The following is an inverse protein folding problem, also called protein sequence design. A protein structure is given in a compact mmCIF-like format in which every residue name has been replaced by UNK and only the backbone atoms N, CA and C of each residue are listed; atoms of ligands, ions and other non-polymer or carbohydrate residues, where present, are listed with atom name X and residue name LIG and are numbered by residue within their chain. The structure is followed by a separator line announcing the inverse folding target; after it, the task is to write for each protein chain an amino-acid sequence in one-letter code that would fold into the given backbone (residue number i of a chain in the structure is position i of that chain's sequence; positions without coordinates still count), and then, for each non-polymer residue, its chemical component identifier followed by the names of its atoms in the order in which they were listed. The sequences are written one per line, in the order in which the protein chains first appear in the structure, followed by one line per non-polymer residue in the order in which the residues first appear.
data_IF_158640102173
#
_entry.id   IF_158640102173
#
_cell.length_a   1.000
_cell.length_b   1.000
_cell.length_c   1.000
_cell.angle_alpha   90.00
_cell.angle_beta   90.00
_cell.angle_gamma   90.00
#
_symmetry.space_group_name_H-M   'P 1'
#
loop_
_entity.id
_entity.type
_entity.pdbx_description
1 polymer ?
#
# COMPACT_ATOMS: atom_id res chain seq x y z
N UNK A 1 19.70 -28.53 -7.92
CA UNK A 1 20.18 -27.52 -8.47
C UNK A 1 20.30 -25.56 -7.72
N UNK A 2 19.16 -25.66 -7.90
CA UNK A 2 18.61 -24.18 -7.36
C UNK A 2 18.39 -24.57 -6.00
N UNK A 3 18.13 -24.90 -4.98
CA UNK A 3 18.13 -25.15 -3.64
C UNK A 3 19.73 -25.58 -3.12
N UNK A 4 20.23 -26.32 -3.78
CA UNK A 4 21.52 -25.77 -3.09
C UNK A 4 22.92 -24.91 -3.27
N UNK A 5 22.18 -24.21 -4.44
CA UNK A 5 22.93 -22.79 -4.44
C UNK A 5 22.14 -21.33 -4.33
N UNK A 6 20.73 -21.42 -3.29
CA UNK A 6 20.38 -20.21 -3.03
C UNK A 6 19.80 -20.42 -1.65
N UNK A 7 20.16 -21.47 -1.17
CA UNK A 7 19.10 -22.31 0.35
C UNK A 7 18.08 -22.25 0.23
N UNK A 8 17.29 -22.23 -0.94
CA UNK A 8 15.83 -22.57 -1.12
C UNK A 8 14.97 -23.06 -2.35
N UNK A 9 13.74 -23.27 -2.17
CA UNK A 9 13.48 -23.92 -3.09
C UNK A 9 12.76 -23.08 -4.38
N UNK A 10 13.04 -23.60 -5.36
CA UNK A 10 12.59 -22.45 -6.58
C UNK A 10 11.01 -22.17 -6.21
N UNK A 11 9.85 -23.19 -5.89
CA UNK A 11 8.48 -22.24 -5.13
C UNK A 11 8.28 -21.51 -4.22
N UNK A 12 9.68 -21.61 -3.32
CA UNK A 12 9.56 -20.73 -2.33
C UNK A 12 10.03 -19.01 -3.08
N UNK A 13 11.05 -19.18 -3.88
CA UNK A 13 11.62 -18.30 -4.64
C UNK A 13 10.34 -17.19 -4.87
N UNK A 14 9.48 -18.38 -5.49
CA UNK A 14 8.16 -17.41 -6.37
C UNK A 14 7.10 -16.84 -5.30
N UNK A 15 7.57 -16.66 -3.92
CA UNK A 15 6.81 -15.97 -3.25
C UNK A 15 7.11 -14.49 -3.35
N UNK A 16 8.34 -14.09 -4.22
CA UNK A 16 8.81 -13.05 -4.23
C UNK A 16 7.64 -12.37 -5.25
N UNK A 17 6.84 -12.97 -5.79
CA UNK A 17 6.16 -12.36 -6.79
C UNK A 17 4.40 -12.04 -5.58
N UNK A 18 4.21 -12.85 -4.94
CA UNK A 18 3.07 -12.34 -3.91
C UNK A 18 2.12 -11.19 -3.93
N UNK A 19 3.27 -9.85 -3.98
CA UNK A 19 2.91 -8.86 -3.52
C UNK A 19 2.09 -7.97 -4.71
N UNK A 20 2.40 -8.73 -5.74
CA UNK A 20 2.06 -8.33 -7.38
C UNK A 20 0.53 -8.83 -7.32
N UNK A 21 0.51 -10.09 -6.98
CA UNK A 21 -0.38 -11.33 -7.04
C UNK A 21 -1.22 -11.57 -5.93
N UNK A 22 -1.90 -10.64 -4.98
CA UNK A 22 -2.00 -11.19 -3.72
C UNK A 22 -3.22 -12.32 -3.59
N UNK A 23 -4.40 -12.14 -4.75
CA UNK A 23 -5.31 -13.26 -4.85
C UNK A 23 -4.81 -14.17 -5.54
N UNK A 24 -3.39 -14.95 -6.37
CA UNK A 24 -2.79 -15.65 -6.17
C UNK A 24 -3.03 -16.30 -7.84
N UNK A 25 -3.96 -15.51 -8.69
CA UNK A 25 -4.04 -15.43 -10.01
C UNK A 25 -2.86 -15.06 -10.69
N UNK A 26 -1.81 -16.19 -11.58
CA UNK A 26 -0.73 -15.86 -12.21
C UNK A 26 -1.24 -14.56 -13.10
N UNK A 27 -1.96 -14.35 -13.52
CA UNK A 27 -2.66 -13.78 -15.14
C UNK A 27 -3.13 -12.22 -14.63
N UNK A 28 -2.91 -12.25 -13.31
CA UNK A 28 -3.85 -10.95 -12.59
C UNK A 28 -2.17 -9.65 -12.91
N UNK A 29 -1.64 -9.30 -13.86
CA UNK A 29 -0.73 -8.63 -14.00
C UNK A 29 -0.71 -7.78 -13.34
N UNK A 30 -2.03 -6.80 -12.59
CA UNK A 30 -1.99 -5.60 -12.61
C UNK A 30 -0.74 -4.58 -11.49
N UNK A 31 0.18 -5.87 -10.65
CA UNK A 31 1.00 -5.11 -9.90
C UNK A 31 0.24 -4.02 -8.48
N UNK A 32 -1.11 -4.46 -8.31
CA UNK A 32 -1.48 -3.41 -7.69
C UNK A 32 -1.00 -3.11 -6.11
N UNK A 33 0.34 -3.53 -5.54
CA UNK A 33 1.11 -3.44 -4.52
C UNK A 33 1.64 -1.93 -5.06
N UNK A 34 1.72 -1.72 -6.10
CA UNK A 34 2.54 -0.08 -6.05
C UNK A 34 1.34 1.19 -6.23
N UNK A 35 0.10 0.58 -6.79
CA UNK A 35 -0.30 2.28 -7.01
C UNK A 35 -1.66 2.12 -5.56
N UNK A 36 -1.73 0.96 -5.21
CA UNK A 36 -1.88 0.84 -3.52
C UNK A 36 -1.52 1.59 -2.66
N UNK A 37 -0.17 1.27 -2.92
CA UNK A 37 0.77 1.33 -1.84
C UNK A 37 0.84 3.03 -1.66
N UNK A 38 1.20 3.58 -3.25
CA UNK A 38 0.94 5.09 -3.00
C UNK A 38 -0.51 6.32 -3.44
N UNK A 39 -1.28 5.72 -3.41
CA UNK A 39 -2.86 5.58 -3.92
C UNK A 39 -2.93 6.65 -2.38
N UNK A 40 -3.16 7.78 -2.86
CA UNK A 40 -3.67 8.93 -1.62
C UNK A 40 -5.17 8.34 -1.43
N UNK A 41 -5.30 8.49 0.19
CA UNK A 41 -6.45 7.86 1.16
C UNK A 41 -7.71 8.37 0.59
N UNK A 42 -7.46 9.57 0.36
CA UNK A 42 -9.07 10.86 0.33
C UNK A 42 -9.13 11.13 -1.18
N UNK A 43 -7.93 11.19 -1.97
CA UNK A 43 -8.86 10.81 -3.65
C UNK A 43 -9.69 9.65 -4.12
N UNK A 44 -9.74 8.45 -3.48
CA UNK A 44 -10.28 7.67 -4.10
C UNK A 44 -10.04 7.23 -5.49
N UNK A 45 -8.83 7.18 -5.72
CA UNK A 45 -8.49 6.68 -7.43
C UNK A 45 -8.83 5.74 -7.86
N UNK A 46 -8.28 4.89 -7.39
CA UNK A 46 -8.14 3.51 -7.30
C UNK A 46 -8.95 2.17 -6.76
N UNK A 47 -10.49 3.15 -6.44
CA UNK A 47 -11.26 2.29 -5.51
C UNK A 47 -12.07 1.62 -6.28
N UNK A 48 -12.58 1.60 -7.63
CA UNK A 48 -12.70 0.78 -8.87
C UNK A 48 -12.01 -0.59 -8.59
N UNK A 49 -10.68 -0.28 -8.05
CA UNK A 49 -9.86 -1.42 -8.60
C UNK A 49 -10.16 -2.30 -7.52
N UNK A 50 -10.53 -2.11 -6.47
CA UNK A 50 -10.20 -2.57 -4.80
C UNK A 50 -11.28 -4.19 -5.42
N UNK A 51 -10.69 -5.40 -4.74
CA UNK A 51 -11.20 -6.25 -4.64
C UNK A 51 -11.40 -6.49 -3.01
N UNK A 52 -13.23 -7.30 -2.97
CA UNK A 52 -13.26 -7.17 -1.59
C UNK A 52 -12.41 -8.60 -0.77
N UNK A 53 -11.92 -8.02 0.43
CA UNK A 53 -11.14 -8.66 1.27
C UNK A 53 -9.57 -8.79 0.71
N UNK A 54 -9.44 -7.77 0.34
CA UNK A 54 -7.84 -7.24 -0.70
C UNK A 54 -6.67 -7.12 0.99
N UNK A 55 -7.34 -6.76 1.74
CA UNK A 55 -6.32 -6.69 2.86
C UNK A 55 -5.88 -7.99 4.00
N UNK A 56 -6.95 -8.84 3.79
CA UNK A 56 -6.95 -10.56 4.21
C UNK A 56 -6.04 -10.41 3.24
N UNK A 57 -6.25 -10.90 1.99
CA UNK A 57 -4.95 -11.39 1.02
C UNK A 57 -3.44 -10.64 1.38
N UNK A 58 -3.56 -9.39 1.60
CA UNK A 58 -2.22 -8.93 2.16
C UNK A 58 -1.56 -9.45 3.16
N UNK A 59 -2.74 -9.53 4.71
CA UNK A 59 -2.03 -10.22 5.14
C UNK A 59 -1.71 -11.53 4.96
N UNK A 60 -2.41 -12.36 4.36
CA UNK A 60 -1.90 -13.75 4.16
C UNK A 60 -0.70 -13.99 3.24
N UNK A 61 -0.39 -13.18 2.11
CA UNK A 61 1.03 -12.91 1.89
C UNK A 61 2.18 -12.76 2.81
N UNK A 62 2.29 -11.37 3.46
CA UNK A 62 2.93 -10.76 4.44
C UNK A 62 3.45 -11.97 5.51
N UNK A 63 2.03 -12.79 6.00
CA UNK A 63 2.84 -14.20 6.64
C UNK A 63 3.54 -15.64 5.91
N UNK A 64 3.29 -15.69 4.72
CA UNK A 64 4.18 -16.62 3.99
C UNK A 64 5.21 -16.13 3.73
N UNK A 65 5.58 -14.79 3.66
CA UNK A 65 6.75 -14.11 3.01
C UNK A 65 7.72 -14.05 4.80
N UNK A 66 6.83 -13.58 5.68
CA UNK A 66 8.05 -13.68 6.93
C UNK A 66 8.34 -15.09 7.64
N UNK A 67 7.51 -15.94 7.14
CA UNK A 67 8.13 -17.09 6.82
C UNK A 67 10.01 -17.35 6.62
N UNK A 68 10.35 -16.83 5.69
CA UNK A 68 11.18 -17.12 4.99
C UNK A 68 12.16 -15.73 4.93
N UNK A 69 11.93 -15.15 6.50
CA UNK A 69 13.24 -13.81 6.35
C UNK A 69 14.66 -14.32 6.65
N UNK A 70 14.29 -15.49 7.33
CA UNK A 70 15.43 -15.73 7.89
C UNK A 70 16.68 -16.62 6.86
N UNK A 71 15.93 -17.33 5.61
CA UNK A 71 17.09 -17.48 5.04
C UNK A 71 18.26 -16.97 4.58
N UNK A 72 19.23 -17.57 4.86
CA UNK A 72 20.88 -17.42 4.55
C UNK A 72 21.10 -16.39 3.52
N UNK A 73 21.65 -15.49 3.49
CA UNK A 73 21.86 -14.71 2.41
C UNK A 73 20.74 -13.84 1.28
N UNK A 74 19.87 -14.22 1.41
CA UNK A 74 18.51 -13.62 0.94
C UNK A 74 17.18 -13.48 1.74
N UNK A 75 17.27 -13.45 3.22
CA UNK A 75 16.12 -13.36 3.86
C UNK A 75 15.58 -11.75 3.78
N UNK A 76 16.78 -11.11 3.36
CA UNK A 76 16.36 -9.35 3.16
C UNK A 76 15.26 -8.95 2.26
N UNK A 77 15.29 -9.70 0.96
CA UNK A 77 14.13 -9.84 0.15
C UNK A 77 12.74 -10.01 0.47
N UNK A 78 12.85 -11.11 1.39
CA UNK A 78 11.26 -11.67 2.10
C UNK A 78 11.10 -10.62 3.08
N UNK A 79 12.08 -9.73 4.14
CA UNK A 79 11.84 -9.01 5.21
C UNK A 79 11.13 -7.83 4.35
N UNK A 80 11.57 -7.01 3.39
CA UNK A 80 11.19 -5.92 2.56
C UNK A 80 9.32 -6.19 1.88
N UNK A 81 9.31 -7.35 1.12
CA UNK A 81 8.09 -7.54 0.97
C UNK A 81 7.14 -7.90 1.90
N UNK A 82 7.53 -9.02 2.92
CA UNK A 82 6.42 -9.08 4.38
C UNK A 82 6.17 -7.56 4.43
N UNK A 83 6.86 -6.82 4.84
CA UNK A 83 6.84 -5.09 5.40
C UNK A 83 5.75 -4.49 4.25
N UNK A 84 5.71 -4.70 2.67
CA UNK A 84 5.15 -3.79 2.25
C UNK A 84 3.59 -4.34 2.43
N UNK A 85 3.45 -6.31 2.37
CA UNK A 85 2.41 -6.52 2.30
C UNK A 85 1.71 -6.33 4.07
N UNK A 86 2.39 -6.18 4.91
CA UNK A 86 1.80 -5.51 6.60
C UNK A 86 0.96 -4.28 5.85
N UNK A 87 1.85 -3.13 5.39
CA UNK A 87 1.39 -1.75 5.44
C UNK A 87 0.34 -2.11 4.59
N UNK A 88 0.10 -3.05 3.05
CA UNK A 88 -0.90 -2.78 2.53
C UNK A 88 -2.35 -3.89 2.88
N UNK A 89 -2.36 -4.78 3.88
CA UNK A 89 -3.18 -5.24 4.38
C UNK A 89 -4.04 -4.71 5.05
N UNK A 90 -3.44 -2.71 5.60
CA UNK A 90 -4.48 -1.97 5.96
C UNK A 90 -5.12 -0.93 5.07
N UNK A 91 -3.60 -0.61 4.18
CA UNK A 91 -4.22 0.59 3.42
C UNK A 91 -4.17 0.45 1.73
N UNK A 92 -4.66 -1.27 1.38
CA UNK A 92 -5.45 -1.46 0.12
C UNK A 92 -6.88 -0.55 0.28
N UNK A 93 -7.42 -0.56 1.33
CA UNK A 93 -8.88 -0.30 1.85
C UNK A 93 -9.14 0.82 2.03
N UNK A 94 -8.19 1.41 2.87
CA UNK A 94 -8.11 1.90 3.68
C UNK A 94 -8.84 3.81 3.48
N UNK A 95 -8.95 3.66 2.40
CA UNK A 95 -9.53 5.08 1.66
C UNK A 95 -10.78 5.13 1.24
N UNK A 96 -11.00 3.98 0.78
CA UNK A 96 -12.63 3.23 0.60
C UNK A 96 -13.18 3.34 1.69
N UNK A 97 -13.26 2.63 2.68
CA UNK A 97 -13.49 2.63 4.15
C UNK A 97 -13.78 3.84 4.83
N UNK A 98 -12.67 4.87 4.55
CA UNK A 98 -12.77 6.20 4.97
C UNK A 98 -14.19 7.46 4.52
N UNK A 99 -14.18 7.10 3.13
CA UNK A 99 -15.08 7.60 2.60
C UNK A 99 -16.16 6.87 2.48
N UNK A 100 -16.53 6.01 2.76
CA UNK A 100 -17.83 5.17 3.33
C UNK A 100 -18.09 5.78 4.54
N UNK A 101 -17.37 6.26 5.46
CA UNK A 101 -17.64 6.21 7.14
C UNK A 101 -17.91 7.43 7.30
N UNK A 102 -16.71 8.45 6.12
CA UNK A 102 -17.72 9.77 5.83
C UNK A 102 -18.87 10.23 5.67
N UNK A 103 -19.15 9.63 4.15
CA UNK A 103 -20.40 9.95 3.41
C UNK A 103 -21.65 9.53 4.61
N UNK A 104 -21.39 8.40 5.43
CA UNK A 104 -22.21 7.82 6.31
C UNK A 104 -22.84 8.53 7.48
N UNK A 105 -21.67 9.25 8.10
CA UNK A 105 -21.28 10.25 8.90
C UNK A 105 -21.27 9.52 10.19
N UNK A 106 -20.82 7.82 9.70
CA UNK A 106 -20.58 7.26 11.22
C UNK A 106 -19.60 7.37 12.15
N UNK A 107 -19.77 8.53 12.83
CA UNK A 107 -18.76 9.11 14.01
C UNK A 107 -17.99 7.79 14.70
N UNK A 108 -18.59 6.47 14.80
CA UNK A 108 -17.54 5.56 15.52
C UNK A 108 -16.46 4.81 14.91
N UNK A 109 -17.27 4.53 13.45
CA UNK A 109 -16.33 4.15 12.04
C UNK A 109 -15.32 4.85 12.07
N UNK A 110 -15.33 6.18 11.59
CA UNK A 110 -14.16 7.38 11.79
C UNK A 110 -13.38 7.24 13.09
N UNK A 111 -13.60 6.99 14.30
CA UNK A 111 -13.19 6.87 15.49
C UNK A 111 -11.68 5.98 15.24
N UNK A 112 -12.70 4.12 14.58
CA UNK A 112 -12.05 3.39 14.47
C UNK A 112 -10.67 3.56 13.37
N UNK A 113 -11.18 4.01 12.40
CA UNK A 113 -10.14 4.39 11.39
C UNK A 113 -8.81 4.99 11.56
N UNK A 114 -9.01 6.32 12.57
CA UNK A 114 -8.01 7.48 13.29
C UNK A 114 -6.71 6.51 13.66
N UNK A 115 -7.45 4.88 14.60
CA UNK A 115 -6.20 3.80 14.61
C UNK A 115 -5.47 3.55 14.03
N UNK A 116 -6.38 2.87 12.68
CA UNK A 116 -5.88 2.31 11.04
C UNK A 116 -4.80 2.90 10.45
N UNK A 117 -4.67 4.69 10.32
CA UNK A 117 -4.24 5.27 10.27
C UNK A 117 -2.86 5.47 10.96
N UNK A 118 -2.84 5.54 11.99
CA UNK A 118 -1.72 5.72 12.72
C UNK A 118 -0.77 4.09 12.76
N UNK A 119 -1.96 2.81 12.68
CA UNK A 119 -1.16 1.72 12.69
C UNK A 119 -0.14 1.86 10.92
N UNK A 120 -1.12 2.24 10.26
CA UNK A 120 -0.64 2.07 9.18
C UNK A 120 1.10 2.78 8.98
N UNK A 121 0.52 4.34 9.16
CA UNK A 121 1.93 5.53 9.17
C UNK A 121 2.91 4.06 9.77
N UNK A 122 2.92 3.81 11.40
CA UNK A 122 4.08 2.74 11.86
C UNK A 122 4.85 1.91 11.22
N UNK A 123 3.34 1.18 10.15
CA UNK A 123 3.83 -0.14 9.72
C UNK A 123 4.61 0.77 8.01
N UNK A 124 4.27 1.48 7.84
CA UNK A 124 5.28 2.63 6.49
C UNK A 124 6.80 3.04 7.00
N UNK A 125 6.86 3.20 8.07
CA UNK A 125 8.19 3.20 8.66
C UNK A 125 9.25 2.28 8.61
N UNK A 126 8.48 1.08 9.29
CA UNK A 126 9.30 0.03 9.41
C UNK A 126 9.49 -0.54 7.88
N UNK A 127 8.81 -0.15 6.83
CA UNK A 127 8.61 -0.59 5.48
C UNK A 127 9.92 0.08 5.00
N UNK A 128 10.01 1.21 5.25
CA UNK A 128 11.04 2.33 4.73
C UNK A 128 12.53 1.51 5.49
N UNK A 129 12.36 0.69 6.56
CA UNK A 129 14.01 0.61 7.07
C UNK A 129 14.05 -0.26 6.18
N UNK A 130 13.60 -1.98 6.13
CA UNK A 130 13.28 -3.01 5.48
C UNK A 130 14.25 -2.42 3.70
N UNK A 131 13.28 -1.71 3.25
CA UNK A 131 13.63 -1.03 1.82
C UNK A 131 15.51 -0.59 2.30
N UNK A 132 15.76 0.37 2.91
CA UNK A 132 17.04 1.03 3.27
C UNK A 132 17.87 -0.19 2.99
N UNK A 133 17.59 -1.14 4.24
CA UNK A 133 18.40 -2.25 4.88
C UNK A 133 19.22 -2.99 3.25
N UNK A 134 17.98 -3.20 2.36
CA UNK A 134 18.20 -3.95 1.50
C UNK A 134 18.39 -2.77 0.36
N UNK A 135 18.57 -1.76 0.31
CA UNK A 135 18.74 -0.92 -0.98
C UNK A 135 20.27 -0.79 -0.47
N UNK A 136 21.11 -0.79 0.67
CA UNK A 136 22.07 -1.10 1.05
C UNK A 136 23.01 -2.13 0.98
N UNK A 137 22.45 -3.16 0.79
CA UNK A 137 22.86 -4.31 0.36
C UNK A 137 23.26 -4.78 -0.64
N UNK A 138 22.56 -4.23 -2.09
CA UNK A 138 22.54 -4.46 -3.16
C UNK A 138 22.89 -3.46 -3.80
N UNK A 139 22.90 -2.00 -3.49
CA UNK A 139 23.44 -0.73 -4.21
C UNK A 139 24.41 -0.26 -3.45
N UNK A 140 24.71 1.31 -4.43
CA UNK A 140 25.33 2.15 -4.01
C UNK A 140 24.35 3.20 -3.03
N UNK A 141 24.43 3.84 -1.90
CA UNK A 141 23.95 4.52 -1.19
C UNK A 141 23.22 5.47 -2.02
N UNK A 142 23.84 6.33 -3.00
CA UNK A 142 23.47 7.04 -3.78
C UNK A 142 21.69 6.93 -4.35
N UNK A 143 20.86 7.84 -4.43
CA UNK A 143 19.54 7.61 -5.16
C UNK A 143 18.33 6.85 -3.88
N UNK A 144 19.13 6.79 -2.90
CA UNK A 144 18.00 6.22 -1.70
C UNK A 144 17.05 7.39 -1.30
N UNK A 145 17.99 8.20 -1.61
CA UNK A 145 16.94 9.95 -0.80
C UNK A 145 15.81 9.93 -1.56
N UNK A 146 15.29 9.21 -2.70
CA UNK A 146 13.95 8.95 -3.73
C UNK A 146 13.43 8.45 -3.01
N UNK A 147 13.99 7.45 -2.04
CA UNK A 147 12.67 6.43 -1.03
C UNK A 147 12.46 7.09 -0.09
N UNK A 148 13.23 7.71 0.74
CA UNK A 148 13.11 8.97 1.66
C UNK A 148 11.71 9.60 1.58
N UNK A 149 11.95 10.46 -0.06
CA UNK A 149 11.03 11.19 -0.06
C UNK A 149 9.50 10.38 -0.52
N UNK A 150 9.74 9.41 -0.85
CA UNK A 150 8.30 8.55 -1.13
C UNK A 150 7.76 7.99 -0.30
N UNK A 151 8.31 7.08 0.90
CA UNK A 151 7.79 6.56 2.01
C UNK A 151 7.70 7.99 2.94
N UNK A 152 8.41 8.61 2.82
CA UNK A 152 8.14 9.52 4.30
C UNK A 152 7.18 10.66 3.52
N UNK A 153 6.90 11.00 1.91
CA UNK A 153 5.61 11.77 1.61
C UNK A 153 4.21 10.75 2.12
N UNK A 154 3.97 9.28 2.00
CA UNK A 154 3.34 8.60 2.30
C UNK A 154 3.16 8.53 3.66
N UNK A 155 4.03 8.31 4.84
CA UNK A 155 3.80 8.20 5.68
C UNK A 155 2.94 9.89 6.19
N UNK A 156 3.48 10.93 5.97
CA UNK A 156 3.60 12.36 6.31
C UNK A 156 1.96 12.22 5.93
N UNK A 157 1.48 11.72 4.42
CA UNK A 157 0.03 11.76 4.13
C UNK A 157 -0.81 11.29 4.77
N UNK A 158 -0.25 10.25 5.74
CA UNK A 158 -1.33 9.06 6.36
C UNK A 158 -1.57 10.07 7.79
N UNK A 159 -0.48 10.42 8.27
CA UNK A 159 -0.47 11.90 9.33
C UNK A 159 -1.42 12.50 8.95
N UNK A 160 -1.48 13.27 8.51
CA UNK A 160 -2.05 14.57 7.64
C UNK A 160 -3.57 13.67 7.85
N UNK A 161 -4.05 12.45 6.61
CA UNK A 161 -5.81 12.05 6.61
C UNK A 161 -5.77 12.01 8.33
N UNK A 162 -5.28 11.24 9.22
CA UNK A 162 -6.06 10.96 10.56
C UNK A 162 -5.99 12.19 11.00
N UNK A 163 -5.02 13.18 10.94
CA UNK A 163 -5.12 14.23 11.54
C UNK A 163 -6.90 15.01 11.38
N UNK A 164 -6.33 15.27 9.99
CA UNK A 164 -8.23 15.62 9.71
C UNK A 164 -9.45 15.35 9.84
N UNK A 165 -9.12 13.66 9.80
CA UNK A 165 -10.66 13.11 10.68
C UNK A 165 -10.37 13.22 12.18
N UNK A 166 -9.24 13.21 13.38
CA UNK A 166 -9.24 14.19 14.18
C UNK A 166 -10.21 15.26 14.55
N UNK A 167 -9.69 16.69 13.68
CA UNK A 167 -10.54 17.49 13.89
C UNK A 167 -11.95 17.71 13.20
N UNK A 168 -12.41 16.80 12.63
CA UNK A 168 -13.40 16.60 12.03
C UNK A 168 -14.54 15.84 13.16
N UNK A 169 -13.81 15.23 14.07
CA UNK A 169 -14.77 14.21 15.17
C UNK A 169 -14.66 15.18 16.50
N UNK A 170 -13.45 16.14 16.39
CA UNK A 170 -13.56 16.63 17.30
C UNK A 170 -14.65 18.06 17.18
N UNK A 171 -15.04 18.47 16.10
CA UNK A 171 -16.08 19.05 15.45
C UNK A 171 -15.18 21.07 15.65
N UNK A 172 -13.91 20.34 15.23
CA UNK A 172 -13.32 21.89 14.95
C UNK A 172 -13.37 22.00 13.11
N UNK A 173 -13.42 21.40 12.97
CA UNK A 173 -13.83 21.75 11.36
C UNK A 173 -15.50 20.60 10.73
N UNK A 174 -15.99 21.48 10.15
CA UNK A 174 -17.48 21.19 9.32
C UNK A 174 -17.52 19.84 8.37
N UNK A 175 -16.48 19.87 7.92
CA UNK A 175 -16.14 19.00 6.51
C UNK A 175 -15.00 18.77 6.36
N UNK A 176 -14.38 18.05 5.56
CA UNK A 176 -13.54 17.42 4.39
C UNK A 176 -13.17 17.57 3.33
N UNK A 177 -13.10 18.59 3.10
CA UNK A 177 -13.16 19.28 1.57
C UNK A 177 -12.34 18.39 -0.01
N UNK A 178 -11.52 17.29 0.86
CA UNK A 178 -10.94 16.53 -0.21
C UNK A 178 -12.27 15.00 -0.36
N UNK A 179 -12.84 14.86 1.14
CA UNK A 179 -13.90 13.87 1.09
C UNK A 179 -15.05 14.14 0.30
N UNK A 180 -15.86 15.37 0.31
CA UNK A 180 -16.86 16.03 -0.51
C UNK A 180 -16.68 16.31 -1.80
N UNK A 181 -15.47 16.52 -2.12
CA UNK A 181 -15.03 16.18 -4.14
C UNK A 181 -15.70 15.21 -4.37
N UNK A 182 -16.26 15.20 -5.72
CA UNK A 182 -16.55 14.01 -6.85
C UNK A 182 -15.57 13.01 -7.11
N UNK A 183 -15.49 11.95 -6.95
CA UNK A 183 -14.55 10.70 -6.90
C UNK A 183 -14.27 10.85 -8.18
N UNK A 184 -12.75 11.24 -8.69
CA UNK A 184 -12.15 11.42 -9.57
C UNK A 184 -11.64 9.83 -9.61
N UNK A 185 -12.57 8.23 -10.00
CA UNK A 185 -12.06 7.37 -10.43
C UNK A 185 -10.92 7.23 -11.46
N UNK A 186 -10.10 6.47 -11.69
CA UNK A 186 -8.88 6.56 -12.83
C UNK A 186 -9.39 6.03 -14.19
N UNK A 187 -10.56 5.07 -13.83
CA UNK A 187 -11.03 4.54 -14.84
C UNK A 187 -12.24 5.10 -15.40
N UNK A 188 -12.60 6.16 -14.60
CA UNK A 188 -13.39 6.89 -15.51
C UNK A 188 -15.18 6.50 -14.99
N UNK A 189 -14.64 5.91 -14.02
CA UNK A 189 -16.65 5.58 -13.21
C UNK A 189 -17.19 4.40 -14.18
N UNK A 190 -16.66 4.04 -15.69
CA UNK A 190 -17.29 2.86 -16.36
C UNK A 190 -17.29 1.53 -15.79
N UNK A 191 -17.99 0.87 -15.76
CA UNK A 191 -18.23 -0.71 -15.55
C UNK A 191 -17.08 -1.63 -16.74
N UNK A 192 -17.04 -0.87 -17.93
CA UNK A 192 -15.66 -1.73 -18.78
C UNK A 192 -14.35 -1.81 -18.58
N UNK A 193 -14.21 -0.79 -16.86
CA UNK A 193 -12.77 -0.80 -16.84
C UNK A 193 -12.34 -2.14 -15.98
N UNK A 194 -13.16 -2.26 -14.90
CA UNK A 194 -13.07 -2.96 -14.01
C UNK A 194 -11.68 -2.67 -13.15
N UNK A 195 -10.92 -4.12 -13.31
CA UNK A 195 -9.68 -4.55 -13.19
C UNK A 195 -8.27 -3.61 -13.55
N UNK A 196 -9.17 -3.28 -15.06
CA UNK A 196 -8.28 -2.93 -16.11
C UNK A 196 -6.88 -2.18 -15.64
N UNK A 197 -5.69 -2.58 -15.34
CA UNK A 197 -4.62 -2.38 -15.50
C UNK A 197 -4.03 -0.81 -15.36
N UNK A 198 -3.98 -0.47 -14.30
CA UNK A 198 -2.77 0.27 -14.66
C UNK A 198 -1.48 -0.36 -14.96
N UNK A 199 -1.30 -1.20 -15.45
CA UNK A 199 0.07 -1.99 -15.59
C UNK A 199 0.81 -1.17 -16.57
N UNK A 200 0.23 0.20 -16.97
CA UNK A 200 0.75 1.08 -17.37
C UNK A 200 2.38 2.03 -16.50
N UNK A 201 3.30 2.28 -16.98
CA UNK A 201 4.21 2.94 -17.04
C UNK A 201 3.55 4.20 -16.16
N UNK A 202 2.27 4.61 -15.98
CA UNK A 202 1.05 6.21 -16.30
C UNK A 202 1.17 6.55 -14.54
N UNK A 203 1.52 5.36 -13.48
CA UNK A 203 0.97 5.30 -12.22
C UNK A 203 2.09 6.49 -11.83
N UNK A 204 3.17 7.08 -12.10
CA UNK A 204 3.70 8.12 -11.74
C UNK A 204 3.06 9.43 -12.12
N UNK A 205 2.47 9.40 -12.95
CA UNK A 205 1.81 10.47 -13.48
C UNK A 205 0.16 10.70 -12.69
N UNK A 206 0.08 10.06 -11.62
CA UNK A 206 -1.26 9.81 -10.98
C UNK A 206 -0.92 10.84 -9.68
N UNK A 207 -2.04 11.71 -9.69
CA UNK A 207 -2.18 12.01 -8.21
C UNK A 207 -1.57 11.06 -6.59
N UNK A 208 -0.61 10.69 -6.35
CA UNK A 208 -0.33 10.08 -5.13
C UNK A 208 0.72 10.09 -4.54
N UNK A 209 0.82 10.17 -3.08
CA UNK A 209 2.04 10.68 -2.15
C UNK A 209 3.16 10.30 -2.79
N UNK A 210 3.83 11.03 -3.17
CA UNK A 210 5.12 10.45 -4.16
C UNK A 210 5.54 10.46 -5.26
N UNK A 211 3.94 10.67 -6.19
CA UNK A 211 4.29 10.54 -7.24
C UNK A 211 4.53 12.59 -7.41
N UNK A 212 5.87 13.07 -7.28
CA UNK A 212 6.16 14.42 -7.70
C UNK A 212 6.65 14.33 -9.45
N UNK A 213 6.71 13.19 -10.09
CA UNK A 213 7.21 13.31 -11.05
C UNK A 213 6.66 12.47 -11.98
#
# INVERSE_FOLDING_TARGET
AFATRFGLTFTQAMLLDLPGTPGGDPNDHLNPDKYLLYGDPFSGKFDSTLTPGCGDSYAACAEKLSALEDTPGYGYLFTTLARLCEVLAIKADLGARTRAAYAAHDRGAIAALIGDYAVCAGRVARLHDAVRDQWYAENKGQGFEVQDVRLGGLRQRLDTCRDRLEHYLAGDIDTIEELDEPLLDFCGGGETFGRQPLCTNGWTRMTTAGAIW
#
